data_IF_361809453406
#
_entry.id   IF_361809453406
#
_cell.length_a   1.000
_cell.length_b   1.000
_cell.length_c   1.000
_cell.angle_alpha   90.00
_cell.angle_beta   90.00
_cell.angle_gamma   90.00
#
_symmetry.space_group_name_H-M   'P 1'
#
loop_
_entity.id
_entity.type
_entity.pdbx_description
1 polymer ?
#
# COMPACT_ATOMS: atom_id res chain seq x y z
N UNK A 1 8.58 -9.69 8.26
CA UNK A 1 8.74 -8.89 9.45
C UNK A 1 7.73 -7.74 8.40
N UNK A 2 6.64 -7.62 9.06
CA UNK A 2 5.64 -6.37 8.38
C UNK A 2 6.72 -5.42 9.00
N UNK A 3 6.18 -4.58 7.70
CA UNK A 3 7.13 -3.59 6.92
C UNK A 3 6.26 -2.50 7.21
N UNK A 4 6.64 -1.55 8.21
CA UNK A 4 5.74 -0.01 8.74
C UNK A 4 6.11 1.33 7.77
N UNK A 5 5.74 1.30 7.28
CA UNK A 5 5.78 2.76 6.66
C UNK A 5 5.83 4.33 7.09
N UNK A 6 5.09 4.28 8.35
CA UNK A 6 5.37 5.32 9.24
C UNK A 6 6.70 6.18 9.19
N UNK A 7 7.94 5.52 8.49
CA UNK A 7 8.99 6.11 8.61
C UNK A 7 9.91 6.29 7.84
N UNK A 8 9.24 6.11 6.36
CA UNK A 8 9.48 6.63 5.17
C UNK A 8 9.01 8.21 4.67
N UNK A 9 9.64 8.40 3.82
CA UNK A 9 9.19 9.57 2.79
C UNK A 9 8.31 9.52 2.27
N UNK A 10 7.09 10.11 2.10
CA UNK A 10 6.03 10.09 1.55
C UNK A 10 5.96 11.14 0.00
N UNK A 11 6.36 9.92 -1.17
CA UNK A 11 6.35 10.80 -2.53
C UNK A 11 4.41 10.31 -3.26
N UNK A 12 4.60 11.13 -4.57
CA UNK A 12 3.52 10.95 -5.33
C UNK A 12 4.34 10.51 -6.74
N UNK A 13 3.98 9.54 -7.33
CA UNK A 13 3.62 8.69 -8.29
C UNK A 13 2.31 8.18 -9.58
N UNK A 14 2.38 9.33 -9.67
CA UNK A 14 1.60 9.03 -10.81
C UNK A 14 -0.65 9.10 -10.39
N UNK A 15 -0.32 10.76 -9.30
CA UNK A 15 -1.38 10.71 -8.36
C UNK A 15 -1.74 10.18 -7.18
N UNK A 16 -0.92 8.39 -6.98
CA UNK A 16 -1.26 7.63 -5.94
C UNK A 16 0.44 8.07 -4.91
N UNK A 17 0.30 8.05 -3.87
CA UNK A 17 0.99 7.94 -2.92
C UNK A 17 1.85 6.78 -2.27
N UNK A 18 3.10 7.21 -2.42
CA UNK A 18 3.86 5.92 -2.48
C UNK A 18 5.31 6.26 -0.89
N UNK A 19 5.47 5.47 -0.32
CA UNK A 19 6.86 5.62 0.57
C UNK A 19 7.92 5.31 0.11
N UNK A 20 8.68 5.66 0.22
CA UNK A 20 10.13 5.81 -0.20
C UNK A 20 11.55 5.48 1.47
N UNK A 21 11.51 4.78 1.56
CA UNK A 21 12.78 4.18 2.27
C UNK A 21 14.59 4.74 2.28
N UNK A 22 15.01 4.73 2.99
CA UNK A 22 16.61 5.13 3.04
C UNK A 22 17.38 4.62 1.63
N UNK A 23 16.94 3.23 1.56
CA UNK A 23 17.67 2.63 0.29
C UNK A 23 17.02 3.00 -0.77
N UNK A 24 16.20 3.80 -0.99
CA UNK A 24 15.42 4.70 -2.10
C UNK A 24 14.57 3.49 -2.77
N UNK A 25 14.02 2.78 -2.01
CA UNK A 25 13.12 1.76 -2.56
C UNK A 25 11.43 2.34 -2.09
N UNK A 26 10.56 1.90 -3.22
CA UNK A 26 9.62 2.77 -3.03
C UNK A 26 8.51 1.78 -3.09
N UNK A 27 7.83 1.69 -2.12
CA UNK A 27 6.88 1.04 -1.42
C UNK A 27 5.10 1.65 -1.64
N UNK A 28 4.26 0.97 -2.06
CA UNK A 28 2.88 1.13 -2.43
C UNK A 28 2.22 0.55 -1.72
N UNK A 29 0.86 1.00 -0.53
CA UNK A 29 -0.21 0.44 -0.49
C UNK A 29 -0.61 0.84 1.02
N UNK A 30 -1.14 1.36 1.82
CA UNK A 30 -1.55 1.91 3.19
C UNK A 30 -2.85 1.85 3.62
N UNK A 31 -3.46 1.22 4.33
CA UNK A 31 -5.05 0.75 4.88
C UNK A 31 -4.71 1.02 6.49
N UNK A 32 -3.74 2.13 7.09
CA UNK A 32 -4.27 2.57 8.44
C UNK A 32 -2.23 2.13 9.35
N UNK A 33 -1.54 1.40 8.44
CA UNK A 33 -0.40 1.50 8.56
C UNK A 33 0.95 2.09 7.97
N UNK A 34 1.13 1.01 6.98
CA UNK A 34 0.63 -0.37 6.65
C UNK A 34 1.42 -1.41 7.18
N UNK A 35 0.75 -2.59 7.12
CA UNK A 35 1.28 -3.87 7.48
C UNK A 35 2.05 -4.89 6.68
N UNK A 36 1.85 -4.46 5.23
CA UNK A 36 2.36 -5.62 4.18
C UNK A 36 2.21 -4.56 3.41
N UNK A 37 3.11 -3.79 2.70
CA UNK A 37 3.48 -2.87 1.44
C UNK A 37 3.90 -3.36 0.68
N UNK A 38 3.56 -3.26 -0.77
CA UNK A 38 4.14 -4.05 -1.56
C UNK A 38 4.97 -3.00 -2.58
N UNK A 39 6.46 -3.72 -2.04
CA UNK A 39 7.67 -2.89 -3.19
C UNK A 39 7.64 -2.54 -4.20
N UNK A 40 7.23 -1.64 -5.28
CA UNK A 40 6.97 -1.30 -6.46
C UNK A 40 8.22 -0.86 -7.27
N UNK A 41 9.24 -1.00 -6.85
CA UNK A 41 11.11 -1.06 -7.04
C UNK A 41 11.68 -0.17 -6.28
N UNK A 42 12.71 0.82 -7.45
CA UNK A 42 14.03 1.84 -6.19
C UNK A 42 14.21 2.60 -7.52
N UNK A 43 14.92 3.34 -6.85
CA UNK A 43 15.17 4.39 -7.81
C UNK A 43 16.67 4.04 -8.88
N UNK A 44 17.45 2.53 -8.68
CA UNK A 44 18.70 1.72 -9.46
C UNK A 44 17.77 0.80 -10.01
N UNK A 45 17.41 1.03 -9.83
CA UNK A 45 16.05 -0.19 -11.02
C UNK A 45 14.84 -0.18 -11.91
N UNK A 46 14.47 0.98 -11.43
CA UNK A 46 12.94 1.80 -12.02
C UNK A 46 11.85 1.20 -10.97
N UNK A 47 10.77 1.42 -11.56
CA UNK A 47 9.12 1.43 -10.87
C UNK A 47 8.83 -0.40 -12.02
N UNK A 48 8.27 -0.77 -11.54
CA UNK A 48 7.38 -1.89 -11.58
C UNK A 48 6.21 -1.59 -12.84
N UNK A 49 6.29 -1.89 -14.21
CA UNK A 49 5.22 -0.97 -15.04
C UNK A 49 3.44 -1.00 -14.57
N UNK A 50 3.34 -2.83 -14.13
CA UNK A 50 2.17 -2.68 -13.58
C UNK A 50 1.72 -2.93 -11.67
N UNK A 51 2.62 -1.77 -11.21
CA UNK A 51 2.35 -1.93 -9.53
C UNK A 51 0.54 -1.42 -9.30
N UNK A 52 0.19 -0.68 -10.12
CA UNK A 52 -0.77 0.38 -9.74
C UNK A 52 -2.14 -0.90 -9.96
N UNK A 53 -2.19 -1.52 -10.55
CA UNK A 53 -2.90 -3.12 -10.86
C UNK A 53 -3.46 -3.64 -9.05
N UNK A 54 -1.80 -4.02 -9.06
CA UNK A 54 -1.63 -4.92 -8.01
C UNK A 54 -2.04 -3.62 -6.76
N UNK A 55 -1.77 -2.47 -6.22
CA UNK A 55 -2.14 -1.15 -5.55
C UNK A 55 -3.77 -1.63 -5.53
N UNK A 56 -4.64 -1.29 -6.57
CA UNK A 56 -6.42 -1.40 -6.80
C UNK A 56 -6.96 -3.06 -6.21
N UNK A 57 -6.16 -4.09 -6.59
CA UNK A 57 -6.29 -5.34 -6.24
C UNK A 57 -6.33 -5.20 -4.35
N UNK A 58 -5.04 -5.14 -4.03
CA UNK A 58 -4.84 -4.88 -2.36
C UNK A 58 -6.02 -3.90 -1.79
N UNK A 59 -6.42 -2.59 -2.26
CA UNK A 59 -7.12 -1.69 -1.90
C UNK A 59 -8.47 -2.18 -2.50
N UNK A 60 -8.71 -3.06 -2.83
CA UNK A 60 -10.10 -3.62 -2.73
C UNK A 60 -10.64 -5.19 -1.88
N UNK A 61 -9.38 -5.44 -1.56
CA UNK A 61 -9.57 -6.39 -0.88
C UNK A 61 -9.34 -6.17 0.27
N UNK A 62 -8.55 -4.91 0.85
CA UNK A 62 -9.31 -4.02 2.38
C UNK A 62 -10.68 -3.64 2.24
N UNK A 63 -11.57 -2.85 1.18
CA UNK A 63 -12.60 -2.17 1.24
C UNK A 63 -13.39 -3.68 1.51
N UNK A 64 -13.08 -4.64 0.78
CA UNK A 64 -14.19 -5.90 0.90
C UNK A 64 -14.34 -6.45 2.40
N UNK A 65 -13.03 -6.75 2.72
CA UNK A 65 -12.72 -7.10 4.16
C UNK A 65 -13.43 -5.91 5.45
N UNK A 66 -13.46 -4.85 5.13
CA UNK A 66 -13.91 -3.44 5.81
C UNK A 66 -15.73 -3.99 5.53
N UNK A 67 -15.80 -3.76 4.58
CA UNK A 67 -17.71 -4.25 4.85
C UNK A 67 -18.25 -5.16 4.77
N UNK A 68 -17.42 -6.59 5.01
CA UNK A 68 -17.87 -7.70 5.81
C UNK A 68 -17.93 -7.90 7.41
N UNK A 69 -17.22 -7.22 8.09
CA UNK A 69 -16.95 -6.52 9.18
C UNK A 69 -18.19 -5.70 9.76
N UNK A 70 -18.20 -4.56 8.54
CA UNK A 70 -19.32 -4.03 9.55
C UNK A 70 -21.09 -5.02 9.17
N UNK A 71 -20.71 -5.64 8.53
CA UNK A 71 -21.89 -6.19 8.50
C UNK A 71 -22.27 -7.30 9.38
N UNK A 72 -20.81 -7.57 9.43
CA UNK A 72 -21.07 -8.26 11.33
C UNK A 72 -21.44 -7.91 12.67
N UNK A 73 -21.05 -6.57 12.42
CA UNK A 73 -21.70 -5.37 13.59
C UNK A 73 -22.61 -5.51 13.66
N UNK A 74 -23.41 -5.44 12.78
CA UNK A 74 -25.09 -4.44 12.74
C UNK A 74 -26.41 -6.10 12.78
N UNK A 75 -25.66 -6.87 13.43
CA UNK A 75 -26.61 -7.95 13.60
C UNK A 75 -26.90 -8.09 15.43
N UNK A 76 -27.26 -6.78 15.87
CA UNK A 76 -27.29 -7.26 17.16
C UNK A 76 -28.60 -6.18 17.14
#
# INVERSE_FOLDING_TARGET
>A
MPTVLAGYERVMINGIPVWKNKSNEYYAYEPDVATNPICIGSQSTGIMVDWEKYYLVRLNEYRENLASRVRAGNKK
#
